data_IF_202722393445
#
_entry.id   IF_202722393445
#
_cell.length_a   1.000
_cell.length_b   1.000
_cell.length_c   1.000
_cell.angle_alpha   90.00
_cell.angle_beta   90.00
_cell.angle_gamma   90.00
#
_symmetry.space_group_name_H-M   'P 1'
#
loop_
_entity.id
_entity.type
_entity.pdbx_description
1 polymer ?
#
# COMPACT_ATOMS: atom_id res chain seq x y z
N UNK A 1 7.10 -6.45 25.76
CA UNK A 1 5.39 -5.94 24.87
C UNK A 1 5.30 -6.20 24.03
N UNK A 2 5.03 -7.17 23.68
CA UNK A 2 4.44 -8.11 21.71
C UNK A 2 3.40 -6.65 21.41
N UNK A 3 4.10 -5.85 20.54
CA UNK A 3 2.76 -4.73 20.10
C UNK A 3 2.04 -5.65 18.87
N UNK A 4 0.87 -6.64 19.28
CA UNK A 4 0.41 -6.85 18.56
C UNK A 4 -1.15 -6.82 18.86
N UNK A 5 -2.01 -5.84 18.50
CA UNK A 5 -3.39 -5.41 18.65
C UNK A 5 -4.41 -5.70 17.89
N UNK A 6 -3.66 -5.32 16.13
CA UNK A 6 -4.93 -5.68 15.04
C UNK A 6 -4.52 -6.90 13.87
N UNK A 7 -5.53 -7.53 13.70
CA UNK A 7 -5.32 -8.23 12.87
C UNK A 7 -5.09 -8.08 11.32
N UNK A 8 -4.05 -8.45 10.46
CA UNK A 8 -3.67 -7.80 9.57
C UNK A 8 -4.81 -7.89 8.38
N UNK A 9 -5.79 -8.70 8.95
CA UNK A 9 -7.01 -8.79 7.98
C UNK A 9 -8.16 -7.71 8.64
N UNK A 10 -7.75 -7.60 9.33
CA UNK A 10 -8.84 -6.14 10.11
C UNK A 10 -8.13 -4.36 9.19
N UNK A 11 -6.94 -4.76 8.96
CA UNK A 11 -5.87 -3.50 8.59
C UNK A 11 -6.44 -3.84 6.84
N UNK A 12 -6.14 -4.89 6.49
CA UNK A 12 -6.63 -4.50 4.76
C UNK A 12 -8.09 -4.23 4.70
N UNK A 13 -8.71 -4.67 5.26
CA UNK A 13 -10.18 -4.43 4.91
C UNK A 13 -10.54 -2.92 5.14
N UNK A 14 -9.85 -2.64 6.04
CA UNK A 14 -10.25 -0.89 6.79
C UNK A 14 -9.45 -0.08 5.53
N UNK A 15 -8.40 -0.02 5.25
CA UNK A 15 -7.54 0.33 4.22
C UNK A 15 -8.07 0.55 2.87
N UNK A 16 -9.32 -0.73 2.42
CA UNK A 16 -9.30 -0.75 1.11
C UNK A 16 -10.72 0.05 1.10
N UNK A 17 -11.83 -0.06 2.00
CA UNK A 17 -12.62 1.05 2.28
C UNK A 17 -12.52 2.81 2.79
N UNK A 18 -10.86 2.64 2.96
CA UNK A 18 -10.68 4.14 3.10
C UNK A 18 -10.44 4.57 1.18
N UNK A 19 -9.68 3.73 1.24
CA UNK A 19 -9.39 3.91 -0.64
C UNK A 19 -10.84 4.32 -1.29
N UNK A 20 -11.58 2.79 -1.14
CA UNK A 20 -13.16 3.45 -1.58
C UNK A 20 -13.62 4.81 -1.24
N UNK A 21 -13.42 4.64 -0.49
CA UNK A 21 -14.26 6.13 0.03
C UNK A 21 -13.62 7.59 -0.37
N UNK A 22 -12.36 7.59 -0.72
CA UNK A 22 -11.74 8.67 -1.40
C UNK A 22 -12.10 8.45 -2.84
N UNK A 23 -12.00 7.64 -3.29
CA UNK A 23 -12.46 7.50 -5.23
C UNK A 23 -14.06 8.04 -4.95
N UNK A 24 -14.91 7.41 -4.55
CA UNK A 24 -16.19 7.84 -4.02
C UNK A 24 -16.62 8.92 -3.67
N UNK A 25 -16.09 9.50 -2.27
CA UNK A 25 -16.62 10.91 -1.68
C UNK A 25 -15.60 11.90 -1.85
N UNK A 26 -16.14 13.11 -2.47
CA UNK A 26 -15.43 13.96 -2.61
C UNK A 26 -14.55 14.85 -1.27
N UNK A 27 -15.10 14.06 -0.39
CA UNK A 27 -15.02 14.67 1.37
C UNK A 27 -13.29 14.71 1.09
N UNK A 28 -12.59 15.74 2.61
CA UNK A 28 -11.53 15.61 3.07
C UNK A 28 -11.09 14.14 3.52
N UNK A 29 -9.97 13.60 2.98
CA UNK A 29 -8.87 12.78 3.74
C UNK A 29 -9.27 12.78 5.22
N UNK A 30 -9.65 14.25 6.13
CA UNK A 30 -9.57 14.16 7.14
C UNK A 30 -11.02 13.44 7.68
N UNK A 31 -12.14 13.63 7.12
CA UNK A 31 -13.35 13.67 7.37
C UNK A 31 -13.51 12.10 7.15
N UNK A 32 -12.85 11.15 6.18
CA UNK A 32 -13.36 9.95 5.63
C UNK A 32 -12.43 9.02 6.95
N UNK A 33 -11.35 10.03 7.24
CA UNK A 33 -10.42 8.55 8.43
C UNK A 33 -11.25 8.41 9.65
N UNK A 34 -11.89 9.89 10.04
CA UNK A 34 -12.80 10.08 10.67
C UNK A 34 -14.40 8.93 11.25
N UNK A 35 -15.09 8.58 9.72
CA UNK A 35 -16.01 8.19 9.45
C UNK A 35 -15.52 6.74 9.41
N UNK A 36 -14.31 6.40 9.02
CA UNK A 36 -13.87 4.61 8.69
C UNK A 36 -13.34 4.64 10.13
N UNK A 37 -12.41 5.49 10.96
CA UNK A 37 -12.18 4.79 12.19
C UNK A 37 -12.90 5.20 12.93
N UNK A 38 -14.33 5.59 13.59
CA UNK A 38 -15.29 5.64 14.25
C UNK A 38 -16.31 4.60 14.36
N UNK A 39 -16.31 3.99 12.60
CA UNK A 39 -16.98 3.23 12.36
C UNK A 39 -16.80 1.43 12.70
N UNK A 40 -14.87 1.25 12.76
CA UNK A 40 -14.30 0.12 13.05
C UNK A 40 -13.79 0.25 14.45
N UNK A 41 -14.04 1.18 15.37
CA UNK A 41 -13.33 1.38 16.65
C UNK A 41 -11.81 2.03 16.61
N UNK A 42 -11.66 2.25 15.75
CA UNK A 42 -9.73 2.64 15.31
C UNK A 42 -10.07 3.97 15.40
N UNK A 43 -8.81 4.56 16.35
CA UNK A 43 -8.34 5.50 16.27
C UNK A 43 -7.72 5.97 15.37
N UNK A 44 -8.52 7.24 14.96
CA UNK A 44 -7.96 8.38 13.38
C UNK A 44 -6.30 8.51 13.05
N UNK A 45 -5.73 8.30 14.21
CA UNK A 45 -4.28 8.44 14.50
C UNK A 45 -3.53 6.97 14.12
N UNK A 46 -3.93 5.85 14.45
CA UNK A 46 -4.04 4.68 14.09
C UNK A 46 -3.93 4.65 12.31
N UNK A 47 -4.97 4.85 11.95
CA UNK A 47 -5.82 4.46 10.86
C UNK A 47 -4.61 5.64 9.27
N UNK A 48 -4.17 6.26 10.04
CA UNK A 48 -3.34 7.65 9.45
C UNK A 48 -2.10 6.37 9.54
N UNK A 49 -1.56 6.18 10.06
CA UNK A 49 -0.22 4.95 10.32
C UNK A 49 -0.11 3.85 9.84
N UNK A 50 -1.24 3.09 9.31
CA UNK A 50 -1.45 2.22 8.47
C UNK A 50 -1.58 2.61 7.16
N UNK A 51 -2.38 4.06 6.86
CA UNK A 51 -2.21 4.60 5.28
C UNK A 51 -0.46 5.11 5.06
N UNK A 52 -0.17 5.76 5.44
CA UNK A 52 1.61 6.17 5.58
C UNK A 52 2.26 4.99 5.59
N UNK A 53 2.24 3.83 6.25
CA UNK A 53 2.81 2.57 6.08
C UNK A 53 2.49 1.74 4.64
N UNK A 54 0.91 1.82 3.80
CA UNK A 54 0.89 1.76 2.76
C UNK A 54 1.16 2.29 1.78
N UNK A 55 1.46 3.69 1.90
CA UNK A 55 1.77 4.47 0.77
C UNK A 55 3.27 4.15 0.36
N UNK A 56 3.97 4.34 1.62
CA UNK A 56 5.40 3.47 1.60
C UNK A 56 5.54 2.26 0.80
N UNK A 57 5.07 1.31 1.35
CA UNK A 57 5.66 -0.01 1.13
C UNK A 57 4.38 -0.06 -0.91
N UNK A 58 3.84 0.79 -1.37
CA UNK A 58 3.56 1.00 -2.64
C UNK A 58 4.68 1.60 -4.01
N UNK A 59 5.48 3.20 -2.93
CA UNK A 59 6.44 3.76 -3.39
C UNK A 59 7.72 2.26 -3.85
N UNK A 60 7.87 1.97 -2.77
CA UNK A 60 9.07 0.29 -2.80
C UNK A 60 8.55 -0.74 -3.48
N UNK A 61 7.17 -1.53 -4.46
CA UNK A 61 7.03 -1.80 -4.76
C UNK A 61 6.78 -1.49 -6.26
N UNK A 62 6.92 -0.08 -6.10
CA UNK A 62 6.70 0.41 -8.05
C UNK A 62 8.34 0.24 -8.14
N UNK A 63 9.13 0.66 -7.72
CA UNK A 63 10.87 0.87 -7.47
C UNK A 63 11.31 -0.77 -7.82
N UNK A 64 10.82 -1.80 -7.80
CA UNK A 64 11.37 -3.37 -7.89
C UNK A 64 10.73 -3.79 -9.47
N UNK A 65 9.58 -3.43 -9.84
CA UNK A 65 9.09 -3.71 -11.16
C UNK A 65 9.90 -3.15 -12.31
N UNK A 66 10.84 -1.86 -11.89
CA UNK A 66 11.45 -1.31 -13.20
C UNK A 66 13.06 -2.39 -13.61
N UNK A 67 13.04 -3.07 -12.51
CA UNK A 67 14.14 -3.63 -12.33
C UNK A 67 15.01 -4.90 -13.00
N UNK A 68 13.43 -5.76 -12.81
CA UNK A 68 13.46 -6.90 -13.56
C UNK A 68 13.30 -6.87 -15.02
N UNK A 69 13.23 -5.71 -15.80
CA UNK A 69 13.55 -5.64 -17.33
C UNK A 69 14.72 -5.94 -17.98
N UNK A 70 15.63 -5.37 -17.01
CA UNK A 70 17.09 -4.65 -17.27
C UNK A 70 17.86 -6.09 -17.24
N UNK A 71 17.75 -7.34 -16.95
CA UNK A 71 18.61 -8.24 -16.88
C UNK A 71 18.23 -9.43 -17.49
N UNK A 72 17.36 -9.29 -18.93
CA UNK A 72 16.77 -10.42 -19.86
C UNK A 72 17.28 -10.30 -21.42
N UNK A 73 17.65 -8.64 -21.06
CA UNK A 73 17.94 -8.13 -22.76
C UNK A 73 19.66 -8.54 -23.08
N UNK A 74 19.93 -9.27 -21.86
CA UNK A 74 21.83 -8.82 -22.19
C UNK A 74 22.46 -10.93 -22.73
N UNK A 75 20.99 -11.45 -22.71
CA UNK A 75 22.20 -12.57 -23.65
C UNK A 75 21.37 -13.49 -25.10
N UNK A 76 21.49 -12.51 -25.41
CA UNK A 76 21.53 -12.67 -27.15
C UNK A 76 22.62 -12.90 -28.25
N UNK A 77 24.13 -12.05 -28.01
CA UNK A 77 24.95 -11.44 -28.82
C UNK A 77 26.41 -12.46 -28.56
N UNK A 78 26.21 -13.95 -28.37
CA UNK A 78 27.39 -14.59 -28.68
C UNK A 78 27.01 -16.02 -29.20
N UNK A 79 26.64 -15.74 -30.73
CA UNK A 79 26.86 -17.09 -31.44
C UNK A 79 28.04 -16.71 -32.28
N UNK A 80 29.61 -17.53 -32.02
CA UNK A 80 30.95 -17.17 -32.62
C UNK A 80 30.69 -17.50 -33.76
N UNK A 81 31.10 -16.41 -34.66
CA UNK A 81 31.40 -16.63 -35.98
C UNK A 81 33.12 -18.10 -35.98
N UNK A 82 32.94 -18.96 -36.05
CA UNK A 82 34.37 -19.41 -36.62
C UNK A 82 34.11 -20.63 -37.31
#
# INVERSE_FOLDING_TARGET
MSTAQYDEATRARVLGLYYEAVAEESATKSAIRRKIGGMHDINPATLHNWISKAEAAEVEATTQTEQEKTLNSTSFVARTSN
#
